data_IF_200682877748
#
_entry.id   IF_200682877748
#
_cell.length_a   1.000
_cell.length_b   1.000
_cell.length_c   1.000
_cell.angle_alpha   90.00
_cell.angle_beta   90.00
_cell.angle_gamma   90.00
#
_symmetry.space_group_name_H-M   'P 1'
#
loop_
_entity.id
_entity.type
_entity.pdbx_description
1 polymer ?
#
# COMPACT_ATOMS: atom_id res chain seq x y z
N UNK A 1 -5.60 1.90 8.71
CA UNK A 1 -4.29 1.89 8.32
C UNK A 1 -3.35 1.28 9.03
N UNK A 2 -2.27 1.20 8.38
CA UNK A 2 -1.18 0.65 8.52
C UNK A 2 0.13 1.15 8.43
N UNK A 3 1.58 1.75 8.51
CA UNK A 3 2.99 1.87 7.86
C UNK A 3 4.15 0.48 7.89
N UNK A 4 4.04 0.40 6.56
CA UNK A 4 4.91 -0.73 5.85
C UNK A 4 6.03 -0.63 6.59
N UNK A 5 6.58 -1.82 7.08
CA UNK A 5 7.97 -1.74 7.81
C UNK A 5 9.51 -1.34 6.84
N UNK A 6 8.89 -1.21 5.34
CA UNK A 6 9.83 -1.27 4.39
C UNK A 6 9.42 -0.62 3.37
N UNK A 7 10.42 0.21 3.06
CA UNK A 7 10.24 1.33 1.71
C UNK A 7 9.68 0.23 0.54
N UNK A 8 9.12 0.63 -0.63
CA UNK A 8 9.04 0.04 -1.63
C UNK A 8 8.22 -1.70 -1.67
N UNK A 9 7.57 -2.03 -0.75
CA UNK A 9 6.84 -3.54 -0.95
C UNK A 9 5.85 -3.28 -0.76
N UNK A 10 5.44 -3.41 -1.88
CA UNK A 10 3.61 -3.90 -2.26
C UNK A 10 2.62 -4.59 -1.75
N UNK A 11 3.22 -5.82 -1.27
CA UNK A 11 2.41 -6.73 -0.82
C UNK A 11 1.87 -6.05 0.70
N UNK A 12 1.32 -6.14 0.91
CA UNK A 12 0.38 -5.87 2.42
C UNK A 12 0.91 -6.73 3.75
N UNK A 13 1.86 -6.30 4.70
CA UNK A 13 2.79 -6.70 5.23
C UNK A 13 1.31 -7.60 6.65
N UNK A 14 0.44 -6.63 7.12
CA UNK A 14 -0.60 -6.58 8.05
C UNK A 14 -1.45 -6.25 7.53
N UNK A 15 -2.52 -7.45 6.96
CA UNK A 15 -3.44 -7.51 6.45
C UNK A 15 -4.59 -7.83 7.75
N UNK A 16 -3.83 -8.86 8.41
CA UNK A 16 -4.41 -9.62 9.23
C UNK A 16 -5.32 -8.78 10.47
N UNK A 17 -4.37 -7.92 11.25
CA UNK A 17 -4.85 -6.62 12.39
C UNK A 17 -5.84 -5.90 11.66
N UNK A 18 -5.97 -5.73 10.40
CA UNK A 18 -6.84 -4.71 9.66
C UNK A 18 -8.27 -5.20 9.85
N UNK A 19 -8.28 -6.89 9.04
CA UNK A 19 -9.51 -7.43 9.14
C UNK A 19 -9.78 -7.43 10.33
N UNK A 20 -9.40 -7.97 11.36
CA UNK A 20 -9.88 -8.18 12.46
C UNK A 20 -10.65 -7.18 13.38
N UNK A 21 -10.11 -5.82 13.07
CA UNK A 21 -10.87 -4.64 13.29
C UNK A 21 -12.23 -4.06 12.12
N UNK A 22 -12.22 -4.66 11.45
CA UNK A 22 -12.83 -4.61 9.87
C UNK A 22 -14.10 -5.72 10.58
N UNK A 23 -13.92 -6.98 11.24
CA UNK A 23 -14.96 -8.08 11.78
C UNK A 23 -15.48 -7.49 12.89
N UNK A 24 -15.04 -7.02 13.90
CA UNK A 24 -15.17 -6.23 15.08
C UNK A 24 -15.97 -4.87 14.71
N UNK A 25 -16.20 -3.99 13.98
CA UNK A 25 -16.60 -3.25 13.61
C UNK A 25 -18.29 -3.95 12.91
N UNK A 26 -17.93 -4.40 11.85
CA UNK A 26 -19.07 -5.65 11.20
C UNK A 26 -19.78 -6.09 12.40
N UNK A 27 -19.48 -6.76 13.40
CA UNK A 27 -20.08 -7.72 14.66
C UNK A 27 -21.06 -5.88 15.68
N UNK A 28 -20.41 -5.14 15.63
CA UNK A 28 -21.11 -4.18 16.53
C UNK A 28 -22.08 -3.75 15.55
N UNK A 29 -22.01 -3.19 13.90
CA UNK A 29 -22.96 -2.81 13.18
C UNK A 29 -23.95 -3.49 13.16
N UNK A 30 -23.80 -5.19 13.02
CA UNK A 30 -24.62 -6.03 12.78
C UNK A 30 -25.34 -6.84 13.77
N UNK A 31 -25.83 -6.47 14.59
CA UNK A 31 -26.26 -6.88 16.33
C UNK A 31 -25.04 -8.47 16.66
N UNK A 32 -23.83 -8.56 16.39
CA UNK A 32 -22.94 -9.04 16.64
C UNK A 32 -22.78 -10.70 16.02
N UNK A 33 -23.17 -10.35 14.71
CA UNK A 33 -23.81 -11.42 13.27
C UNK A 33 -22.14 -11.71 13.06
N UNK A 34 -21.75 -13.08 12.41
CA UNK A 34 -20.75 -12.94 11.59
C UNK A 34 -21.05 -12.68 10.38
N UNK A 35 -19.91 -12.04 9.35
CA UNK A 35 -19.75 -11.64 7.71
C UNK A 35 -19.60 -13.09 6.98
N UNK A 36 -20.75 -13.66 6.48
CA UNK A 36 -20.62 -14.80 5.44
C UNK A 36 -19.94 -15.29 4.73
N UNK A 37 -19.72 -13.58 4.07
CA UNK A 37 -18.76 -13.48 2.85
C UNK A 37 -17.92 -12.28 3.02
N UNK A 38 -16.34 -12.45 2.26
CA UNK A 38 -15.51 -11.13 2.41
C UNK A 38 -15.74 -10.85 0.86
N UNK A 39 -15.92 -9.53 0.41
CA UNK A 39 -15.09 -9.69 -0.79
C UNK A 39 -14.25 -8.69 -0.88
N UNK A 40 -13.04 -8.84 -1.20
CA UNK A 40 -11.92 -7.79 -1.19
C UNK A 40 -11.34 -7.50 -2.58
N UNK A 41 -11.41 -5.75 -2.63
CA UNK A 41 -11.18 -5.33 -4.09
C UNK A 41 -9.72 -4.77 -3.34
N UNK A 42 -8.55 -5.37 -4.28
CA UNK A 42 -7.38 -4.89 -4.11
C UNK A 42 -6.81 -3.99 -5.30
N UNK A 43 -6.26 -2.95 -4.82
CA UNK A 43 -5.48 -1.85 -5.60
C UNK A 43 -4.38 -2.00 -5.66
N UNK A 44 -3.73 -1.54 -6.84
CA UNK A 44 -2.02 -0.91 -6.56
C UNK A 44 -1.01 -2.43 -6.71
N UNK A 45 -1.14 -3.08 -7.52
CA UNK A 45 -0.47 -4.59 -7.59
C UNK A 45 -0.29 -5.20 -9.02
N UNK A 46 0.86 -5.62 -9.66
CA UNK A 46 1.13 -5.59 -10.93
C UNK A 46 0.71 -7.43 -11.06
N UNK A 47 0.55 -7.48 -11.92
CA UNK A 47 0.50 -9.22 -12.33
C UNK A 47 1.79 -10.08 -11.86
N UNK A 48 2.91 -9.44 -12.41
CA UNK A 48 3.55 -10.43 -11.03
C UNK A 48 3.68 -10.60 -9.99
N UNK A 49 2.82 -10.10 -8.92
CA UNK A 49 2.85 -9.60 -7.42
C UNK A 49 1.12 -10.88 -7.06
N UNK A 50 0.74 -11.31 -8.31
CA UNK A 50 -0.81 -11.72 -7.94
C UNK A 50 -0.50 -13.22 -7.45
N UNK A 51 0.23 -13.77 -7.27
CA UNK A 51 0.68 -15.26 -6.36
C UNK A 51 0.91 -14.58 -4.95
N UNK A 52 2.11 -13.48 -4.48
CA UNK A 52 1.97 -13.53 -3.41
C UNK A 52 0.77 -12.32 -2.75
N UNK A 53 -0.05 -11.68 -3.44
CA UNK A 53 -1.25 -11.30 -2.83
C UNK A 53 -2.16 -12.53 -2.35
N UNK A 54 -2.33 -13.60 -3.23
CA UNK A 54 -2.86 -14.97 -2.74
C UNK A 54 -2.47 -15.29 -1.59
N UNK A 55 -1.13 -15.66 -1.83
CA UNK A 55 -0.33 -16.34 -0.46
C UNK A 55 -0.39 -15.25 0.75
N UNK A 56 0.43 -14.55 0.53
CA UNK A 56 0.84 -13.45 1.78
C UNK A 56 -0.62 -12.95 2.18
N UNK A 57 -1.27 -12.38 1.47
CA UNK A 57 -2.54 -11.36 2.02
C UNK A 57 -3.67 -12.36 2.00
N UNK A 58 -4.43 -12.71 1.14
CA UNK A 58 -5.48 -13.35 1.30
C UNK A 58 -5.22 -14.85 2.56
N UNK A 59 -4.20 -15.39 2.78
CA UNK A 59 -3.94 -16.61 4.14
C UNK A 59 -4.07 -15.13 5.22
N UNK A 60 -3.46 -14.41 5.17
CA UNK A 60 -3.49 -13.37 6.31
C UNK A 60 -5.51 -12.78 6.77
N UNK A 61 -6.29 -12.92 5.83
CA UNK A 61 -7.38 -12.43 6.60
C UNK A 61 -8.39 -13.91 6.63
N UNK A 62 -7.86 -14.94 6.52
CA UNK A 62 -8.58 -16.40 6.64
C UNK A 62 -7.63 -16.36 8.54
N UNK A 63 -6.58 -15.79 8.64
CA UNK A 63 -6.23 -15.70 10.35
C UNK A 63 -6.75 -15.01 10.86
N UNK A 64 -6.96 -13.97 10.35
CA UNK A 64 -7.93 -13.07 10.81
C UNK A 64 -9.03 -13.11 11.72
N UNK A 65 -10.09 -13.72 10.80
CA UNK A 65 -11.48 -14.42 10.57
C UNK A 65 -11.23 -15.52 12.17
N UNK A 66 -9.82 -16.50 12.19
CA UNK A 66 -9.63 -16.89 13.49
C UNK A 66 -8.91 -16.36 14.49
N UNK A 67 -8.31 -15.57 14.40
CA UNK A 67 -7.98 -15.06 15.72
C UNK A 67 -9.09 -13.89 16.12
N UNK A 68 -10.10 -13.16 15.44
CA UNK A 68 -11.60 -12.90 15.70
C UNK A 68 -12.17 -13.62 16.27
N UNK A 69 -12.64 -15.20 16.06
CA UNK A 69 -13.37 -15.77 16.82
C UNK A 69 -12.35 -16.12 18.12
N UNK A 70 -11.24 -16.41 18.03
CA UNK A 70 -10.47 -16.47 19.10
C UNK A 70 -10.78 -15.11 20.71
N UNK A 71 -11.06 -13.95 19.75
CA UNK A 71 -11.36 -12.53 20.63
C UNK A 71 -12.67 -12.37 21.20
N UNK A 72 -13.45 -13.26 20.59
CA UNK A 72 -14.97 -13.27 20.92
C UNK A 72 -15.03 -14.32 21.64
N UNK A 73 -14.69 -15.36 22.10
CA UNK A 73 -14.44 -16.72 22.52
C UNK A 73 -15.19 -18.13 22.06
N UNK A 74 -14.77 -17.79 20.86
CA UNK A 74 -15.56 -18.95 20.06
C UNK A 74 -14.78 -20.08 20.06
N UNK A 75 -15.38 -21.02 20.13
CA UNK A 75 -14.62 -22.72 19.90
C UNK A 75 -14.73 -22.70 18.47
N UNK A 76 -15.49 -22.75 17.83
CA UNK A 76 -15.32 -22.76 16.40
C UNK A 76 -15.00 -21.76 15.70
N UNK A 77 -13.94 -21.60 14.74
CA UNK A 77 -14.25 -20.39 13.73
C UNK A 77 -15.32 -20.44 13.23
N UNK A 78 -15.86 -19.49 12.30
CA UNK A 78 -17.10 -19.60 11.73
C UNK A 78 -16.60 -19.31 10.59
N UNK A 79 -17.25 -20.02 9.46
CA UNK A 79 -17.15 -20.39 7.75
C UNK A 79 -17.48 -19.12 7.13
N UNK A 80 -16.62 -18.35 6.52
CA UNK A 80 -16.63 -17.06 6.04
C UNK A 80 -16.27 -17.19 4.40
N UNK A 81 -16.28 -17.02 3.32
CA UNK A 81 -16.79 -17.05 1.95
C UNK A 81 -15.76 -15.86 1.24
N UNK A 82 -14.40 -16.13 1.21
CA UNK A 82 -13.66 -15.10 0.44
C UNK A 82 -13.64 -15.02 -0.95
N UNK A 83 -13.96 -13.95 -1.56
CA UNK A 83 -13.84 -13.72 -3.08
C UNK A 83 -12.99 -12.09 -3.49
N UNK A 84 -11.43 -12.21 -3.51
CA UNK A 84 -10.77 -10.95 -4.30
C UNK A 84 -10.09 -10.99 -5.19
N UNK A 85 -10.61 -9.64 -5.71
CA UNK A 85 -10.38 -9.27 -6.89
C UNK A 85 -9.95 -7.82 -7.03
N UNK A 86 -8.22 -8.30 -7.81
CA UNK A 86 -7.32 -6.91 -7.87
C UNK A 86 -8.25 -6.18 -8.84
N UNK A 87 -7.98 -4.87 -8.40
CA UNK A 87 -8.44 -3.67 -9.66
C UNK A 87 -6.94 -3.27 -10.11
N UNK A 88 -7.00 -2.92 -11.26
CA UNK A 88 -5.61 -2.25 -12.04
C UNK A 88 -6.45 -0.78 -12.69
N UNK A 89 -6.66 -0.09 -12.28
CA UNK A 89 -6.59 1.65 -12.90
C UNK A 89 -5.56 2.02 -13.66
N UNK A 90 -4.18 1.66 -13.72
CA UNK A 90 -2.92 2.05 -15.17
C UNK A 90 -2.68 1.01 -15.16
N UNK A 91 -3.44 0.57 -16.63
CA UNK A 91 -2.51 0.54 -17.93
C UNK A 91 -3.07 0.71 -19.36
N UNK A 92 -2.35 -0.10 -20.00
CA UNK A 92 -2.33 0.95 -21.58
C UNK A 92 -3.24 0.56 -22.63
N UNK A 93 -4.46 -0.55 -22.03
CA UNK A 93 -6.13 -0.34 -22.89
C UNK A 93 -6.46 0.34 -22.51
N UNK A 94 -7.30 0.78 -23.60
CA UNK A 94 -8.20 1.78 -23.76
C UNK A 94 -9.14 0.90 -25.12
N UNK A 95 -10.49 1.89 -24.69
CA UNK A 95 -11.80 1.76 -25.67
C UNK A 95 -12.17 2.67 -26.38
N UNK A 96 -12.55 2.16 -27.70
CA UNK A 96 -13.13 3.27 -28.57
C UNK A 96 -14.96 2.63 -28.92
N UNK A 97 -15.49 3.32 -28.86
CA UNK A 97 -16.44 3.14 -29.34
C UNK A 97 -16.56 2.72 -30.83
N UNK A 98 -17.74 1.62 -31.46
CA UNK A 98 -18.07 1.57 -32.54
C UNK A 98 -18.75 3.10 -33.48
N UNK A 99 -18.99 3.29 -34.50
CA UNK A 99 -19.61 3.99 -35.50
C UNK A 99 -21.23 4.28 -34.19
N UNK A 100 -21.63 5.50 -34.02
CA UNK A 100 -22.44 5.51 -33.37
C UNK A 100 -22.96 4.80 -31.80
N UNK A 101 -22.35 4.23 -31.23
CA UNK A 101 -22.15 3.96 -30.33
C UNK A 101 -21.49 4.66 -28.91
N UNK A 102 -20.86 5.68 -29.66
CA UNK A 102 -20.29 6.30 -28.63
C UNK A 102 -20.97 7.14 -27.44
N UNK A 103 -20.76 7.93 -26.05
CA UNK A 103 -21.61 8.97 -25.71
C UNK A 103 -21.38 10.10 -26.10
N UNK A 104 -22.20 10.70 -26.43
CA UNK A 104 -22.81 12.40 -26.84
C UNK A 104 -21.44 13.22 -25.90
N UNK A 105 -20.68 14.15 -26.88
CA UNK A 105 -20.21 15.03 -26.09
C UNK A 105 -18.54 14.84 -25.42
N UNK A 106 -17.70 13.52 -25.58
CA UNK A 106 -16.86 13.11 -25.53
C UNK A 106 -16.27 12.52 -26.47
N UNK A 107 -16.39 11.43 -27.30
CA UNK A 107 -16.73 9.71 -28.13
C UNK A 107 -15.93 9.27 -27.46
N UNK A 108 -16.34 8.81 -25.76
CA UNK A 108 -15.83 7.73 -25.25
C UNK A 108 -16.54 6.48 -25.03
N UNK A 109 -16.81 5.28 -24.55
CA UNK A 109 -17.70 4.44 -24.71
C UNK A 109 -18.20 4.74 -23.55
N UNK A 110 -19.81 4.16 -23.45
CA UNK A 110 -20.80 4.38 -22.22
C UNK A 110 -20.29 3.54 -21.32
N UNK A 111 -20.85 4.88 -20.26
CA UNK A 111 -20.32 4.15 -18.92
C UNK A 111 -21.06 2.54 -18.66
N UNK A 112 -20.40 1.53 -17.92
CA UNK A 112 -21.08 0.33 -18.07
C UNK A 112 -20.29 -0.49 -19.36
N UNK A 113 -19.54 0.05 -19.94
CA UNK A 113 -18.97 -0.86 -20.77
C UNK A 113 -18.02 -1.64 -20.50
N UNK A 114 -18.29 -3.02 -20.99
CA UNK A 114 -17.92 -4.27 -20.23
C UNK A 114 -16.95 -4.83 -21.37
N UNK A 115 -15.97 -5.35 -21.31
CA UNK A 115 -15.23 -6.47 -22.14
C UNK A 115 -14.46 -7.45 -21.14
N UNK A 116 -14.79 -8.64 -21.25
CA UNK A 116 -14.41 -9.96 -20.67
C UNK A 116 -14.17 -10.94 -21.56
N UNK A 117 -14.43 -10.81 -23.41
CA UNK A 117 -13.41 -11.30 -24.12
C UNK A 117 -12.40 -11.37 -25.01
N UNK A 118 -11.92 -11.78 -25.90
CA UNK A 118 -10.87 -11.62 -26.71
C UNK A 118 -9.53 -10.88 -26.51
N UNK A 119 -9.51 -9.83 -25.57
CA UNK A 119 -8.47 -9.24 -24.87
C UNK A 119 -8.11 -9.54 -23.20
N UNK A 120 -8.49 -10.47 -22.22
CA UNK A 120 -8.37 -11.01 -21.74
C UNK A 120 -8.17 -12.43 -21.45
N UNK A 121 -7.62 -12.83 -20.14
CA UNK A 121 -7.06 -14.21 -19.92
C UNK A 121 -7.62 -15.14 -20.40
N UNK A 122 -7.46 -16.42 -21.14
CA UNK A 122 -8.49 -17.61 -21.48
C UNK A 122 -8.43 -18.60 -20.45
N UNK A 123 -7.88 -18.65 -19.27
CA UNK A 123 -7.83 -19.14 -18.09
C UNK A 123 -8.37 -18.64 -17.39
N UNK A 124 -7.84 -17.31 -16.68
CA UNK A 124 -8.87 -16.91 -15.59
C UNK A 124 -9.81 -16.12 -15.83
N UNK A 125 -10.04 -16.05 -14.80
CA UNK A 125 -11.40 -14.99 -14.52
C UNK A 125 -11.12 -13.52 -14.44
N UNK A 126 -11.22 -12.43 -15.43
CA UNK A 126 -11.13 -11.26 -15.64
C UNK A 126 -12.00 -10.21 -16.54
N UNK A 127 -12.22 -9.33 -16.86
CA UNK A 127 -12.75 -8.21 -17.22
C UNK A 127 -12.36 -7.11 -17.09
N UNK A 128 -13.04 -6.39 -18.56
CA UNK A 128 -12.23 -4.12 -18.17
C UNK A 128 -13.75 -4.02 -17.89
N UNK A 129 -14.25 -3.18 -17.22
CA UNK A 129 -15.24 -1.94 -17.17
C UNK A 129 -14.90 -0.58 -16.83
N UNK A 130 -15.48 0.31 -18.18
CA UNK A 130 -15.37 1.47 -18.05
C UNK A 130 -16.60 1.45 -17.09
N UNK A 131 -16.54 1.87 -15.91
CA UNK A 131 -17.89 2.52 -15.20
C UNK A 131 -17.98 3.91 -15.32
N UNK A 132 -17.33 4.55 -15.78
CA UNK A 132 -17.50 6.10 -15.63
C UNK A 132 -17.89 6.71 -16.77
N UNK A 133 -18.05 8.08 -16.62
CA UNK A 133 -17.97 9.22 -17.93
C UNK A 133 -16.46 9.68 -17.92
N UNK A 134 -16.08 9.76 -18.96
CA UNK A 134 -14.80 10.20 -20.21
C UNK A 134 -15.08 11.67 -19.82
N UNK A 135 -14.81 11.92 -18.56
CA UNK A 135 -15.08 13.95 -18.89
C UNK A 135 -13.98 14.32 -19.85
N UNK A 136 -13.04 14.18 -20.05
CA UNK A 136 -11.95 15.01 -20.90
C UNK A 136 -10.97 13.99 -21.00
N UNK A 137 -10.42 13.72 -22.17
CA UNK A 137 -9.75 12.96 -23.09
C UNK A 137 -10.40 10.99 -23.41
N UNK A 138 -9.53 10.14 -23.47
CA UNK A 138 -10.01 9.33 -23.26
C UNK A 138 -9.87 8.32 -22.19
N UNK A 139 -10.81 7.74 -21.81
CA UNK A 139 -11.65 7.14 -20.28
C UNK A 139 -10.78 5.89 -20.46
N UNK A 140 -9.72 5.61 -19.10
CA UNK A 140 -9.58 4.45 -19.44
C UNK A 140 -10.16 3.31 -18.16
N UNK A 141 -10.74 2.24 -19.02
CA UNK A 141 -11.54 1.03 -18.06
C UNK A 141 -10.51 0.89 -17.02
N UNK A 142 -10.87 0.00 -16.18
CA UNK A 142 -10.37 -0.22 -14.84
C UNK A 142 -10.08 -2.03 -15.28
N UNK A 143 -9.29 -2.61 -14.81
CA UNK A 143 -9.16 -4.03 -14.96
C UNK A 143 -9.51 -5.22 -13.77
N UNK A 144 -10.43 -5.54 -13.72
CA UNK A 144 -10.64 -6.97 -12.52
C UNK A 144 -10.44 -7.92 -12.69
N UNK A 145 -9.02 -8.39 -11.98
CA UNK A 145 -8.85 -9.75 -12.26
C UNK A 145 -8.74 -10.23 -10.92
N UNK A 146 -10.37 -11.90 -10.86
CA UNK A 146 -10.32 -12.29 -9.81
C UNK A 146 -8.83 -13.64 -9.67
N UNK A 147 -8.98 -13.04 -7.92
CA UNK A 147 -7.41 -13.77 -7.51
C UNK A 147 -8.30 -15.41 -6.88
N UNK A 148 -9.66 -15.04 -6.40
CA UNK A 148 -10.33 -16.20 -5.79
C UNK A 148 -11.95 -15.77 -5.85
N UNK A 149 -12.24 -16.75 -5.94
CA UNK A 149 -13.65 -16.82 -5.57
C UNK A 149 -14.59 -18.08 -5.10
N UNK A 150 -14.40 -17.66 -3.35
CA UNK A 150 -15.20 -18.54 -2.40
C UNK A 150 -16.40 -18.54 -2.71
N UNK A 151 -17.10 -17.61 -2.80
CA UNK A 151 -18.52 -16.98 -2.84
C UNK A 151 -19.31 -17.74 -3.95
N UNK A 152 -18.47 -18.39 -4.81
CA UNK A 152 -18.94 -18.78 -6.42
C UNK A 152 -19.85 -17.83 -6.99
N UNK A 153 -19.35 -16.74 -7.46
CA UNK A 153 -20.52 -15.76 -7.94
C UNK A 153 -20.17 -15.99 -9.39
N UNK A 154 -20.95 -16.12 -10.09
CA UNK A 154 -21.15 -16.33 -11.77
C UNK A 154 -20.44 -14.36 -11.72
N UNK A 155 -19.93 -14.62 -13.43
CA UNK A 155 -18.72 -13.50 -14.04
C UNK A 155 -19.87 -12.34 -14.13
N UNK A 156 -21.30 -12.47 -14.45
CA UNK A 156 -22.35 -11.30 -14.91
C UNK A 156 -22.67 -10.66 -13.99
N UNK A 157 -22.78 -11.49 -12.49
CA UNK A 157 -22.88 -11.25 -10.99
C UNK A 157 -22.56 -10.16 -10.69
N UNK A 158 -21.30 -10.38 -10.67
CA UNK A 158 -19.44 -9.92 -10.03
C UNK A 158 -19.36 -8.87 -11.05
N UNK A 159 -19.62 -8.79 -12.13
CA UNK A 159 -19.45 -7.54 -13.04
C UNK A 159 -20.42 -6.55 -13.32
N UNK A 160 -21.84 -6.89 -12.47
CA UNK A 160 -22.63 -5.61 -12.47
C UNK A 160 -22.99 -5.72 -10.97
N UNK A 161 -22.52 -6.28 -9.74
CA UNK A 161 -22.00 -5.82 -8.47
C UNK A 161 -21.33 -4.62 -8.55
N UNK A 162 -20.37 -5.00 -9.28
CA UNK A 162 -18.48 -4.17 -9.15
C UNK A 162 -19.36 -2.64 -9.94
N UNK A 163 -20.02 -3.12 -11.02
CA UNK A 163 -20.85 -1.74 -12.01
C UNK A 163 -21.72 -1.16 -11.41
N UNK A 164 -22.20 -1.85 -10.18
CA UNK A 164 -23.06 -1.07 -9.86
C UNK A 164 -22.51 -0.58 -8.29
N UNK A 165 -21.37 -0.87 -7.54
CA UNK A 165 -20.80 -0.55 -6.53
C UNK A 165 -19.99 0.56 -6.61
N UNK A 166 -19.90 1.13 -7.96
CA UNK A 166 -18.90 2.47 -8.54
C UNK A 166 -19.93 3.38 -8.47
N UNK A 167 -21.10 3.63 -8.71
CA UNK A 167 -22.25 4.45 -7.92
C UNK A 167 -22.42 4.84 -6.65
N UNK A 168 -21.71 3.98 -5.87
CA UNK A 168 -22.16 3.91 -4.13
C UNK A 168 -20.76 5.07 -3.54
N UNK A 169 -19.92 5.95 -4.43
CA UNK A 169 -18.93 6.65 -4.10
C UNK A 169 -19.72 7.92 -3.39
N UNK A 170 -19.52 8.03 -2.42
CA UNK A 170 -20.28 9.06 -1.39
C UNK A 170 -20.00 10.48 -1.99
N UNK A 171 -18.56 10.93 -2.68
CA UNK A 171 -18.05 12.17 -2.90
C UNK A 171 -18.48 12.80 -4.00
N UNK A 172 -19.14 12.09 -4.84
CA UNK A 172 -19.23 12.29 -6.01
C UNK A 172 -21.16 11.81 -6.52
N UNK A 173 -21.69 12.43 -7.04
CA UNK A 173 -23.00 12.21 -8.05
C UNK A 173 -22.86 11.27 -9.31
N UNK A 174 -22.13 10.82 -9.38
CA UNK A 174 -21.82 10.18 -10.76
C UNK A 174 -21.00 8.86 -10.79
N UNK A 175 -20.92 8.06 -11.73
CA UNK A 175 -20.06 6.69 -11.51
C UNK A 175 -18.70 6.88 -11.67
N UNK A 176 -18.12 6.48 -10.75
CA UNK A 176 -16.38 6.71 -10.24
C UNK A 176 -15.72 5.36 -11.58
N UNK A 177 -14.63 5.82 -11.31
CA UNK A 177 -13.65 4.86 -12.43
C UNK A 177 -13.21 3.60 -11.99
N UNK A 178 -13.62 3.37 -10.82
CA UNK A 178 -13.27 1.68 -10.14
C UNK A 178 -14.08 1.92 -8.84
N UNK A 179 -14.21 0.73 -8.53
CA UNK A 179 -14.35 0.03 -7.26
C UNK A 179 -14.47 0.83 -6.07
N UNK A 180 -15.40 1.94 -5.46
CA UNK A 180 -14.79 2.20 -4.21
C UNK A 180 -14.31 1.67 -3.10
N UNK A 181 -14.56 0.27 -2.23
CA UNK A 181 -13.82 -0.02 -1.41
C UNK A 181 -11.95 0.14 -1.71
N UNK A 182 -11.90 0.18 -2.57
CA UNK A 182 -10.43 0.58 -3.58
C UNK A 182 -10.23 1.81 -3.75
N UNK A 183 -11.17 2.53 -4.03
CA UNK A 183 -11.23 4.39 -3.88
C UNK A 183 -11.12 4.58 -2.47
N UNK A 184 -11.59 4.25 -1.75
CA UNK A 184 -11.70 4.77 0.11
C UNK A 184 -10.46 4.25 0.35
N UNK A 185 -9.13 3.25 -0.04
CA UNK A 185 -8.63 2.46 0.51
C UNK A 185 -7.58 3.90 -0.19
N UNK A 186 -7.53 4.70 -1.34
CA UNK A 186 -6.42 5.18 -2.20
C UNK A 186 -6.81 6.57 -1.08
N UNK A 187 -8.23 7.16 -0.73
CA UNK A 187 -8.39 8.25 -0.52
C UNK A 187 -7.58 8.19 1.06
N UNK A 188 -7.78 6.83 1.96
CA UNK A 188 -7.11 6.95 3.36
C UNK A 188 -5.25 6.88 3.02
N UNK A 189 -5.08 6.00 2.22
CA UNK A 189 -3.70 5.92 1.88
C UNK A 189 -3.16 7.47 1.35
N UNK A 190 -3.41 8.34 1.01
CA UNK A 190 -3.11 9.99 0.42
C UNK A 190 -3.15 10.73 1.91
N UNK A 191 -4.23 10.36 2.61
CA UNK A 191 -4.48 11.04 3.69
C UNK A 191 -3.23 10.72 4.69
N UNK A 192 -2.53 9.31 4.83
CA UNK A 192 -1.51 8.85 5.46
C UNK A 192 -0.52 9.73 5.13
N UNK A 193 -0.23 9.71 3.55
CA UNK A 193 1.09 10.77 3.48
C UNK A 193 0.74 11.92 4.35
N UNK A 194 -0.28 12.89 4.26
CA UNK A 194 -0.21 14.22 4.88
C UNK A 194 -0.24 13.85 5.81
N UNK A 195 -0.17 13.20 6.96
CA UNK A 195 0.32 12.90 8.12
C UNK A 195 1.83 12.90 8.45
N UNK A 196 2.40 12.10 7.39
CA UNK A 196 3.82 12.13 7.00
C UNK A 196 4.58 13.27 5.97
N UNK A 197 3.82 14.39 5.70
CA UNK A 197 4.36 15.62 5.28
C UNK A 197 5.71 15.51 5.65
N UNK A 198 6.15 15.59 7.03
CA UNK A 198 7.21 16.43 7.53
C UNK A 198 8.57 15.25 6.93
N UNK A 199 8.35 14.42 6.69
CA UNK A 199 9.44 13.50 6.22
C UNK A 199 9.45 13.63 4.55
N UNK A 200 8.44 13.64 3.34
CA UNK A 200 8.30 13.67 2.62
C UNK A 200 8.86 15.23 1.81
N UNK A 201 8.48 16.44 2.77
CA UNK A 201 9.01 17.25 2.46
C UNK A 201 10.33 17.87 3.33
N UNK A 202 11.12 18.78 2.63
CA UNK A 202 12.58 18.93 3.65
C UNK A 202 12.04 19.64 4.83
N UNK A 203 11.99 19.28 5.76
CA UNK A 203 11.76 20.06 7.22
C UNK A 203 13.35 20.09 7.60
N UNK A 204 13.89 21.76 7.58
CA UNK A 204 14.88 22.20 7.87
C UNK A 204 15.55 21.40 9.27
N UNK A 205 14.58 20.78 10.40
CA UNK A 205 15.12 20.15 11.50
C UNK A 205 15.26 19.06 11.11
N UNK A 206 14.55 17.75 11.24
CA UNK A 206 14.95 16.68 10.43
C UNK A 206 15.99 16.76 9.71
N UNK A 207 15.92 17.21 8.79
CA UNK A 207 17.41 17.42 7.71
C UNK A 207 18.67 17.79 8.98
N UNK A 208 18.71 18.66 9.34
CA UNK A 208 19.54 18.65 10.77
C UNK A 208 20.27 17.89 11.89
N UNK A 209 19.07 16.88 12.21
CA UNK A 209 19.43 16.12 13.05
C UNK A 209 19.79 14.55 12.31
N UNK A 210 19.45 14.27 11.26
CA UNK A 210 20.01 13.53 10.39
C UNK A 210 21.21 13.55 9.70
N UNK A 211 21.72 14.90 9.33
CA UNK A 211 23.36 15.30 8.88
C UNK A 211 23.98 15.44 9.91
N UNK A 212 23.40 15.57 11.90
CA UNK A 212 24.67 15.34 12.82
C UNK A 212 24.99 14.01 12.99
N UNK A 213 23.58 13.19 12.68
CA UNK A 213 23.33 11.21 13.55
C UNK A 213 24.63 10.73 12.60
N UNK A 214 24.44 11.05 11.06
CA UNK A 214 25.37 10.93 9.99
C UNK A 214 27.01 11.07 10.19
N UNK A 215 27.34 12.77 10.72
CA UNK A 215 28.22 13.06 11.00
C UNK A 215 28.95 12.02 12.46
N UNK A 216 27.88 11.72 13.27
CA UNK A 216 28.62 11.03 14.36
C UNK A 216 29.11 9.79 14.06
N UNK A 217 28.17 8.96 13.51
CA UNK A 217 28.65 7.98 12.79
C UNK A 217 29.87 7.53 11.72
N UNK A 218 29.65 8.57 10.88
CA UNK A 218 31.12 8.60 10.18
C UNK A 218 32.58 8.71 10.94
N UNK A 219 31.90 9.56 11.91
CA UNK A 219 33.80 9.40 13.11
C UNK A 219 33.81 8.25 13.42
N UNK A 220 32.86 7.05 13.98
CA UNK A 220 32.55 6.12 14.77
C UNK A 220 33.34 4.57 13.82
N UNK A 221 32.89 4.54 12.74
CA UNK A 221 33.43 4.14 11.17
C UNK A 221 34.58 4.22 11.04
N UNK A 222 34.93 5.88 10.82
CA UNK A 222 36.28 6.07 10.54
C UNK A 222 37.43 5.48 12.14
N UNK A 223 36.77 5.87 13.35
CA UNK A 223 37.50 5.50 14.12
C UNK A 223 37.88 3.42 14.31
N UNK A 224 37.10 3.26 14.24
CA UNK A 224 37.11 1.68 13.74
C UNK A 224 38.08 1.28 12.86
N UNK A 225 37.86 2.10 11.89
CA UNK A 225 38.71 2.00 10.23
C UNK A 225 40.23 1.79 11.35
N UNK A 226 40.60 3.14 11.88
CA UNK A 226 41.60 3.24 12.15
C UNK A 226 42.19 1.67 13.22
N UNK A 227 41.56 1.49 13.86
CA UNK A 227 41.67 0.39 14.80
C UNK A 227 42.26 -1.03 13.88
N UNK A 228 41.51 -1.21 12.74
CA UNK A 228 41.36 -2.08 12.00
C UNK A 228 42.61 -2.16 11.39
N UNK A 229 42.95 -1.14 10.65
CA UNK A 229 43.64 -1.06 9.40
C UNK A 229 45.11 -0.33 9.91
N UNK A 230 45.03 0.50 11.02
CA UNK A 230 45.90 1.24 11.40
C UNK A 230 47.56 0.05 12.14
N UNK A 231 47.25 -0.54 12.10
CA UNK A 231 48.27 -1.39 12.75
C UNK A 231 49.26 -2.29 11.60
N UNK A 232 50.15 -1.11 11.55
CA UNK A 232 51.65 -1.45 10.76
C UNK A 232 52.33 0.12 11.23
N UNK A 233 53.50 0.28 11.83
CA UNK A 233 54.19 1.27 12.42
C UNK A 233 55.43 1.90 13.28
N UNK A 234 55.42 -0.24 14.11
CA UNK A 234 56.43 0.30 15.00
C UNK A 234 57.75 0.02 14.17
N UNK A 235 58.89 0.55 14.04
CA UNK A 235 59.81 0.00 12.98
C UNK A 235 60.07 1.04 12.49
N UNK A 236 61.09 2.21 13.36
CA UNK A 236 61.72 3.29 12.63
C UNK A 236 62.20 3.35 11.02
N UNK A 237 61.68 4.39 10.27
CA UNK A 237 62.39 4.89 9.14
C UNK A 237 62.13 6.14 8.17
N UNK A 238 62.66 6.85 8.14
CA UNK A 238 63.14 8.11 7.34
C UNK A 238 61.91 8.35 6.08
N UNK A 239 61.09 9.73 5.73
CA UNK A 239 61.02 10.19 4.85
C UNK A 239 60.44 9.63 3.48
N UNK A 240 59.42 9.80 3.31
CA UNK A 240 58.78 9.73 1.61
C UNK A 240 57.35 10.09 1.63
N UNK A 241 57.27 11.51 1.11
CA UNK A 241 56.24 11.93 0.43
C UNK A 241 55.56 11.17 -0.83
N UNK A 242 54.96 10.01 -0.14
CA UNK A 242 53.94 9.02 -1.05
C UNK A 242 52.66 9.06 -0.38
N UNK A 243 51.51 9.41 -1.57
CA UNK A 243 50.65 9.41 -1.12
C UNK A 243 49.98 7.72 -0.64
N UNK A 244 49.83 6.86 0.02
CA UNK A 244 49.60 5.22 0.08
C UNK A 244 48.18 5.16 -0.39
N UNK A 245 48.09 5.41 -1.42
CA UNK A 245 46.97 4.61 -2.36
C UNK A 245 46.12 3.53 -1.41
N UNK A 246 44.85 3.83 -0.49
CA UNK A 246 44.20 3.12 -0.12
C UNK A 246 44.23 1.51 -0.58
N UNK A 247 44.59 0.60 0.44
CA UNK A 247 44.37 -0.97 0.19
C UNK A 247 42.88 -1.20 -0.60
N UNK A 248 42.65 -1.97 -1.39
CA UNK A 248 41.69 -2.77 -1.97
C UNK A 248 40.52 -2.80 -1.00
N UNK A 249 41.20 -3.92 0.00
CA UNK A 249 40.35 -3.96 1.39
C UNK A 249 39.61 -3.09 2.38
N UNK A 250 40.48 -2.01 2.41
CA UNK A 250 40.43 -0.28 3.04
C UNK A 250 39.11 0.19 2.22
N UNK A 251 39.17 0.10 0.64
CA UNK A 251 38.29 0.98 0.19
C UNK A 251 36.40 -0.12 -0.08
N UNK A 252 36.90 -1.49 0.07
CA UNK A 252 35.83 -2.40 0.28
C UNK A 252 35.24 -2.00 1.90
N UNK A 253 36.01 -1.71 2.47
CA UNK A 253 34.84 -1.70 3.93
C UNK A 253 34.62 -0.12 3.78
N UNK A 254 35.31 0.81 3.36
CA UNK A 254 34.62 2.18 3.36
C UNK A 254 32.87 2.06 2.55
N UNK A 255 33.09 1.37 1.64
CA UNK A 255 31.67 1.06 0.98
C UNK A 255 30.70 -0.35 1.74
N UNK A 256 30.98 -0.46 2.83
CA UNK A 256 30.32 -1.47 3.39
C UNK A 256 29.73 -0.65 4.63
N UNK A 257 30.39 0.72 5.15
CA UNK A 257 30.57 1.42 6.32
C UNK A 257 29.59 2.69 5.90
N UNK A 258 29.78 2.99 4.01
CA UNK A 258 28.80 4.11 4.06
C UNK A 258 27.34 3.17 3.62
N UNK A 259 27.21 2.09 3.33
CA UNK A 259 25.69 1.33 3.31
C UNK A 259 25.26 1.31 4.84
N UNK A 260 26.33 0.54 5.80
CA UNK A 260 25.92 0.68 6.79
C UNK A 260 25.47 2.09 7.79
N UNK A 261 25.66 3.21 7.63
CA UNK A 261 25.42 4.70 7.75
C UNK A 261 24.20 4.44 6.95
N UNK A 262 24.01 4.53 5.71
CA UNK A 262 22.76 4.39 5.07
C UNK A 262 21.29 4.14 5.60
N UNK A 263 21.97 2.66 6.18
CA UNK A 263 20.79 1.92 6.55
C UNK A 263 20.39 2.08 7.89
N UNK A 264 21.31 2.37 8.92
CA UNK A 264 21.08 3.41 10.16
C UNK A 264 19.90 4.43 9.69
N UNK A 265 20.74 5.47 8.89
CA UNK A 265 19.88 7.26 8.53
C UNK A 265 18.35 6.16 8.50
N UNK A 266 17.95 5.59 7.41
CA UNK A 266 17.09 4.67 7.10
C UNK A 266 15.81 4.59 8.07
N UNK A 267 16.65 3.77 9.05
CA UNK A 267 15.92 3.02 10.07
C UNK A 267 15.54 4.33 11.11
N UNK A 268 16.50 5.07 11.55
CA UNK A 268 16.22 6.32 12.24
C UNK A 268 14.30 7.33 11.39
N UNK A 269 14.72 7.50 10.60
CA UNK A 269 13.59 7.97 9.96
C UNK A 269 12.45 7.10 10.18
N UNK A 270 12.40 6.36 9.89
CA UNK A 270 11.36 5.24 9.69
C UNK A 270 10.92 5.06 11.51
N UNK A 271 11.65 5.08 12.44
CA UNK A 271 11.28 5.42 13.77
C UNK A 271 10.46 6.21 13.77
N UNK A 272 11.75 7.58 13.93
CA UNK A 272 10.36 9.02 13.93
C UNK A 272 9.03 9.16 13.07
N UNK A 273 9.36 8.71 11.72
CA UNK A 273 7.90 8.42 10.74
C UNK A 273 6.58 7.75 11.51
N UNK A 274 7.28 6.34 12.17
CA UNK A 274 6.07 5.73 12.64
C UNK A 274 5.88 6.25 14.24
N UNK A 275 6.45 6.95 15.03
CA UNK A 275 6.30 7.53 16.21
C UNK A 275 5.12 8.62 15.69
N UNK A 276 5.64 9.41 14.72
CA UNK A 276 4.37 10.57 14.65
C UNK A 276 3.41 9.60 13.77
N UNK A 277 3.54 9.08 13.05
CA UNK A 277 2.41 8.29 11.94
C UNK A 277 1.27 7.72 13.57
N UNK A 278 1.60 6.61 14.38
CA UNK A 278 0.94 6.54 15.48
C UNK A 278 0.42 6.66 16.82
N UNK A 279 0.89 8.48 16.89
CA UNK A 279 0.92 9.23 17.89
C UNK A 279 -0.45 9.72 17.70
N UNK A 280 -1.11 9.80 16.61
CA UNK A 280 -2.91 9.61 16.56
C UNK A 280 -3.44 8.53 16.49
N UNK A 281 -2.99 7.40 17.00
CA UNK A 281 -3.97 6.79 17.38
C UNK A 281 -4.61 6.24 18.94
N UNK A 282 -3.21 6.88 19.99
CA UNK A 282 -3.86 6.84 20.87
C UNK A 282 -4.78 7.90 21.26
N UNK A 283 -5.92 8.05 22.47
CA UNK A 283 -6.73 9.00 22.62
C UNK A 283 -6.01 9.48 23.57
N UNK A 284 -5.05 9.99 23.90
CA UNK A 284 -4.59 11.24 24.32
C UNK A 284 -5.01 12.60 23.69
N UNK A 285 -6.33 13.75 24.50
CA UNK A 285 -6.86 14.63 24.09
C UNK A 285 -6.43 15.53 23.30
N UNK A 286 -4.97 15.21 22.40
CA UNK A 286 -4.53 16.24 21.04
C UNK A 286 -4.53 15.06 20.19
N UNK A 287 -4.81 13.47 20.09
CA UNK A 287 -4.11 12.54 19.42
C UNK A 287 -5.11 12.18 18.26
N UNK A 288 -6.45 12.51 18.35
CA UNK A 288 -6.78 12.42 16.84
C UNK A 288 -7.59 13.89 16.39
N UNK A 289 -7.33 14.55 15.09
CA UNK A 289 -7.55 15.84 14.93
C UNK A 289 -9.01 15.51 14.31
N UNK A 290 -9.66 14.52 14.43
CA UNK A 290 -10.65 13.92 13.60
C UNK A 290 -11.91 13.30 14.87
N UNK A 291 -13.23 13.40 14.45
CA UNK A 291 -14.23 13.48 14.80
C UNK A 291 -14.13 11.54 15.03
N UNK A 292 -14.76 10.61 16.37
CA UNK A 292 -14.65 9.50 15.78
C UNK A 292 -15.36 8.59 14.96
N UNK A 293 -16.57 9.32 14.40
CA UNK A 293 -17.08 9.08 13.33
C UNK A 293 -16.70 9.65 11.83
N UNK A 294 -15.97 8.70 10.91
CA UNK A 294 -15.57 9.12 9.18
C UNK A 294 -16.82 10.32 8.81
N UNK A 295 -17.96 10.25 9.18
CA UNK A 295 -18.44 10.88 8.12
C UNK A 295 -18.97 12.41 8.85
N UNK A 296 -18.38 12.47 10.31
CA UNK A 296 -18.38 13.91 10.84
C UNK A 296 -17.07 14.86 10.19
N UNK A 297 -15.82 13.85 9.52
CA UNK A 297 -15.09 14.78 8.68
C UNK A 297 -15.14 15.25 7.98
N UNK A 298 -15.60 16.83 7.68
CA UNK A 298 -15.20 17.35 6.58
C UNK A 298 -14.11 17.10 5.99
N UNK A 299 -13.91 16.88 4.64
CA UNK A 299 -12.76 16.68 3.41
C UNK A 299 -13.32 17.79 2.44
N UNK A 300 -12.28 18.85 2.75
CA UNK A 300 -11.99 20.11 1.82
C UNK A 300 -11.20 19.46 1.11
N UNK A 301 -11.84 19.62 -0.46
CA UNK A 301 -10.72 19.71 -1.58
C UNK A 301 -10.41 20.77 -1.97
#
# INVERSE_FOLDING_TARGET
MRLQPKDSVEVIQDVESMVVERIADWRKANNATWPKNILYYRDGVSEGQYVQVKDLELRQIGKAVAQAAKNAGLKVVPKVKLTAVVVAKRHHVRFFPKHGEAMKGNGNCQPGTLVDRVITSPFYQDFYLQSHNGLKGTAKPAHYFVLVNEMGLGETVLQSFTHNLCYTYVRATLGVSYAPPAYYADRLCERGRCYLRRFFVADAKLRSDLEDLKFVLQLEYREKRKVEFGGKGQGGGESGKGGKGMNKKEIEREVEHKKAILETLKKDTLMKARVEFYRWKGGVEEGNPWAERLGETMFWM
#
